data_IF_501453349610
#
_entry.id   IF_501453349610
#
_cell.length_a   1.000
_cell.length_b   1.000
_cell.length_c   1.000
_cell.angle_alpha   90.00
_cell.angle_beta   90.00
_cell.angle_gamma   90.00
#
_symmetry.space_group_name_H-M   'P 1'
#
loop_
_entity.id
_entity.type
_entity.pdbx_description
1 polymer ?
#
# COMPACT_ATOMS: atom_id res chain seq x y z
N UNK A 1 -19.62 11.79 -15.28
CA UNK A 1 -20.19 10.86 -14.62
C UNK A 1 -20.63 11.22 -12.92
N UNK A 2 -21.56 10.85 -12.56
CA UNK A 2 -22.28 11.45 -11.40
C UNK A 2 -21.17 10.56 -10.28
N UNK A 3 -20.94 11.30 -9.24
CA UNK A 3 -20.04 10.93 -7.84
C UNK A 3 -21.53 10.70 -7.34
N UNK A 4 -22.02 9.36 -6.88
CA UNK A 4 -22.97 9.12 -5.87
C UNK A 4 -22.06 9.50 -4.49
N UNK A 5 -22.06 10.85 -3.77
CA UNK A 5 -21.47 10.45 -2.15
C UNK A 5 -22.49 9.49 -1.30
N UNK A 6 -21.97 8.12 -1.10
CA UNK A 6 -22.43 7.64 -0.53
C UNK A 6 -22.66 8.21 0.95
N UNK A 7 -23.89 8.98 1.26
CA UNK A 7 -24.16 9.27 2.99
C UNK A 7 -24.16 8.10 3.72
N UNK A 8 -23.00 7.37 4.31
CA UNK A 8 -22.72 6.90 5.56
C UNK A 8 -22.67 8.07 6.95
N UNK A 9 -23.94 8.85 6.84
CA UNK A 9 -24.15 9.89 8.23
C UNK A 9 -24.94 9.31 8.91
N UNK A 10 -25.97 7.94 9.23
CA UNK A 10 -26.24 7.59 10.43
C UNK A 10 -24.44 6.84 11.27
N UNK A 11 -24.20 7.67 12.66
CA UNK A 11 -23.27 7.95 13.17
C UNK A 11 -23.39 6.55 14.28
N UNK A 12 -23.20 4.93 14.28
CA UNK A 12 -23.43 4.14 15.15
C UNK A 12 -22.97 4.16 16.52
N UNK A 13 -22.29 5.44 16.68
CA UNK A 13 -21.64 5.72 17.90
C UNK A 13 -22.88 6.43 18.92
N UNK A 14 -23.58 7.71 17.80
CA UNK A 14 -24.21 8.08 18.69
C UNK A 14 -25.17 7.05 19.95
N UNK A 15 -25.61 5.91 19.73
CA UNK A 15 -26.63 5.48 20.13
C UNK A 15 -25.92 4.43 21.34
N UNK A 16 -24.08 4.90 21.44
CA UNK A 16 -23.55 3.94 22.34
C UNK A 16 -22.97 5.18 23.64
N UNK A 17 -22.98 6.33 22.91
CA UNK A 17 -22.25 7.46 23.95
C UNK A 17 -23.13 8.26 24.19
N UNK A 18 -23.92 8.79 25.61
CA UNK A 18 -24.67 9.69 25.92
C UNK A 18 -26.09 10.08 25.91
N UNK A 19 -26.68 11.01 26.18
CA UNK A 19 -27.99 11.70 25.53
C UNK A 19 -27.90 12.15 23.69
N UNK A 20 -28.37 12.56 23.06
CA UNK A 20 -28.61 13.43 21.96
C UNK A 20 -27.95 15.01 22.12
N UNK A 21 -26.97 15.29 21.59
CA UNK A 21 -26.86 16.90 21.04
C UNK A 21 -25.41 16.81 21.17
N UNK A 22 -25.30 17.63 20.96
CA UNK A 22 -23.72 18.63 20.08
C UNK A 22 -22.91 19.59 21.41
N UNK A 23 -23.11 18.97 22.62
CA UNK A 23 -22.75 20.10 24.12
C UNK A 23 -20.89 19.42 23.61
N UNK A 24 -20.23 20.34 23.82
CA UNK A 24 -18.43 20.51 24.23
C UNK A 24 -18.11 19.36 25.24
N UNK A 25 -17.06 18.34 24.76
CA UNK A 25 -16.96 17.47 25.88
C UNK A 25 -16.32 18.09 27.04
N UNK A 26 -15.90 18.78 27.69
CA UNK A 26 -15.50 20.49 28.34
C UNK A 26 -16.88 20.61 29.27
N UNK A 27 -17.87 20.25 29.11
CA UNK A 27 -19.28 20.79 29.48
C UNK A 27 -20.45 19.98 29.56
N UNK A 28 -20.23 18.88 28.89
CA UNK A 28 -20.99 17.88 28.74
C UNK A 28 -21.10 16.21 29.74
N UNK A 29 -21.53 16.66 30.75
CA UNK A 29 -21.60 15.49 31.96
C UNK A 29 -21.33 14.02 31.31
N UNK A 30 -22.30 14.18 30.29
CA UNK A 30 -22.48 12.60 29.75
C UNK A 30 -21.46 11.94 28.30
N UNK A 31 -20.51 13.01 28.24
CA UNK A 31 -19.44 12.81 27.12
C UNK A 31 -19.72 11.62 25.75
N UNK A 32 -19.57 12.30 24.75
CA UNK A 32 -19.97 11.30 23.49
C UNK A 32 -18.95 10.66 23.14
N UNK A 33 -18.55 9.94 21.96
CA UNK A 33 -17.43 9.28 21.32
C UNK A 33 -16.12 9.70 21.42
N UNK A 34 -16.07 11.10 20.87
CA UNK A 34 -14.81 11.83 21.03
C UNK A 34 -14.55 12.46 22.27
N UNK A 35 -15.16 12.41 23.43
CA UNK A 35 -15.14 13.33 24.81
C UNK A 35 -13.48 12.45 25.32
N UNK A 36 -12.88 13.34 26.19
CA UNK A 36 -11.75 12.81 26.66
C UNK A 36 -11.53 13.02 28.31
N UNK A 37 -11.66 12.54 29.03
CA UNK A 37 -11.35 12.99 30.50
C UNK A 37 -9.94 14.30 30.98
N UNK A 38 -9.71 14.70 32.30
CA UNK A 38 -8.40 15.53 32.15
C UNK A 38 -7.17 15.07 31.88
N UNK A 39 -7.11 13.27 32.32
CA UNK A 39 -6.14 13.01 31.58
C UNK A 39 -6.31 12.39 30.43
N UNK A 40 -6.70 12.87 29.50
CA UNK A 40 -7.13 12.34 27.95
C UNK A 40 -7.07 11.46 27.51
N UNK A 41 -7.85 10.38 28.52
CA UNK A 41 -8.40 9.07 28.18
C UNK A 41 -9.83 9.34 27.43
N UNK A 42 -10.02 8.55 26.49
CA UNK A 42 -11.73 8.72 26.03
C UNK A 42 -12.37 8.23 27.17
N UNK A 43 -13.63 8.84 27.25
CA UNK A 43 -14.99 9.01 28.72
C UNK A 43 -16.45 9.09 27.60
N UNK A 44 -16.91 8.20 28.43
CA UNK A 44 -18.39 8.39 27.94
C UNK A 44 -19.17 8.00 29.35
N UNK A 45 -20.32 8.65 29.43
CA UNK A 45 -21.47 8.36 30.21
C UNK A 45 -21.18 9.49 31.20
N UNK A 46 -22.05 8.70 32.54
CA UNK A 46 -22.07 9.93 33.35
C UNK A 46 -23.29 9.74 34.38
N UNK A 47 -23.39 10.16 36.07
CA UNK A 47 -24.35 9.93 36.36
C UNK A 47 -25.82 11.03 35.75
N UNK A 48 -26.61 10.70 35.16
CA UNK A 48 -27.86 10.82 34.28
C UNK A 48 -27.72 10.47 32.77
N UNK A 49 -27.17 10.00 32.65
CA UNK A 49 -26.90 9.92 31.13
C UNK A 49 -27.60 8.86 30.76
N UNK A 50 -28.12 8.78 29.67
CA UNK A 50 -29.21 7.85 28.66
C UNK A 50 -28.55 6.99 27.41
N UNK A 51 -27.48 7.20 27.41
CA UNK A 51 -26.45 6.21 26.37
C UNK A 51 -26.52 5.30 26.39
N UNK A 52 -26.12 4.19 25.59
CA UNK A 52 -26.28 2.50 26.13
C UNK A 52 -25.44 2.15 27.21
N UNK A 53 -23.57 2.67 27.08
CA UNK A 53 -23.04 2.61 27.87
C UNK A 53 -23.30 2.85 29.27
N UNK A 54 -23.84 4.24 29.83
CA UNK A 54 -23.93 4.77 30.56
C UNK A 54 -25.35 4.12 31.25
N UNK A 55 -26.46 3.63 30.57
CA UNK A 55 -27.69 2.95 30.76
C UNK A 55 -26.99 1.42 31.42
N UNK A 56 -26.42 0.32 30.73
CA UNK A 56 -26.05 -0.63 31.02
C UNK A 56 -25.13 -0.58 32.16
N UNK A 57 -24.20 0.48 32.65
CA UNK A 57 -23.38 0.69 33.74
C UNK A 57 -23.65 0.61 35.00
N UNK A 58 -24.87 1.62 34.88
CA UNK A 58 -25.81 2.20 35.96
C UNK A 58 -26.69 0.45 36.00
N UNK A 59 -27.15 0.10 35.36
CA UNK A 59 -28.24 -1.28 35.25
C UNK A 59 -27.31 -2.45 35.92
N UNK A 60 -25.94 -2.24 35.75
CA UNK A 60 -25.53 -3.41 36.28
C UNK A 60 -24.92 -2.46 37.53
N UNK A 61 -24.78 -1.75 38.24
CA UNK A 61 -24.62 -1.00 39.80
C UNK A 61 -25.91 -1.02 40.43
N UNK A 62 -27.31 -1.01 39.89
CA UNK A 62 -28.13 -1.17 40.73
C UNK A 62 -28.96 -2.61 40.70
N UNK A 63 -28.08 -3.26 39.62
CA UNK A 63 -28.62 -5.20 40.18
C UNK A 63 -27.67 -5.36 40.96
N UNK A 64 -26.59 -5.19 41.26
CA UNK A 64 -25.50 -5.79 42.20
C UNK A 64 -26.04 -4.81 43.22
N UNK A 65 -26.40 -4.14 43.99
CA UNK A 65 -27.67 -3.04 44.76
C UNK A 65 -28.52 -3.91 45.15
N UNK A 66 -29.11 -4.59 44.25
CA UNK A 66 -30.00 -4.92 44.70
C UNK A 66 -30.17 -6.82 44.95
N UNK A 67 -29.14 -7.69 44.16
CA UNK A 67 -28.52 -8.37 44.78
C UNK A 67 -28.02 -8.24 46.44
N UNK A 68 -27.38 -7.26 46.95
CA UNK A 68 -27.07 -7.51 48.43
C UNK A 68 -28.16 -7.10 49.08
N UNK A 69 -29.47 -6.43 48.75
CA UNK A 69 -30.37 -5.70 49.69
C UNK A 69 -31.44 -7.03 49.79
N UNK A 70 -31.27 -8.48 48.55
CA UNK A 70 -32.18 -9.09 48.48
C UNK A 70 -31.42 -10.43 49.60
N UNK A 71 -29.86 -10.53 49.44
CA UNK A 71 -29.32 -11.19 50.20
C UNK A 71 -29.49 -11.35 51.90
N UNK A 72 -29.16 -9.85 52.02
CA UNK A 72 -29.69 -9.23 53.44
C UNK A 72 -31.18 -9.68 54.16
N UNK A 73 -32.12 -9.62 53.21
CA UNK A 73 -33.53 -9.73 53.49
C UNK A 73 -34.14 -11.14 53.61
N UNK A 74 -33.20 -11.71 52.54
CA UNK A 74 -33.30 -13.40 52.78
C UNK A 74 -33.12 -13.90 54.15
N UNK A 75 -32.00 -13.36 54.01
CA UNK A 75 -31.13 -13.92 55.99
C UNK A 75 -31.83 -13.39 57.05
N UNK A 76 -32.76 -12.19 57.11
CA UNK A 76 -33.40 -11.66 57.87
C UNK A 76 -34.86 -12.66 57.73
N UNK A 77 -35.75 -12.96 56.56
CA UNK A 77 -36.82 -14.23 56.47
C UNK A 77 -36.42 -15.32 57.41
N UNK A 78 -35.50 -16.02 57.23
CA UNK A 78 -34.72 -16.92 57.46
C UNK A 78 -34.59 -17.17 59.52
N UNK A 79 -34.69 -16.33 59.76
CA UNK A 79 -34.50 -15.85 61.27
C UNK A 79 -35.49 -15.61 61.65
N UNK A 80 -36.79 -14.91 61.06
CA UNK A 80 -37.72 -14.67 60.98
C UNK A 80 -38.68 -16.19 61.06
N UNK A 81 -38.24 -17.41 60.08
CA UNK A 81 -39.18 -18.31 59.90
C UNK A 81 -39.21 -19.03 60.95
N UNK A 82 -37.59 -19.34 61.66
CA UNK A 82 -37.17 -20.24 62.58
C UNK A 82 -37.58 -19.60 64.02
N UNK A 83 -38.15 -18.38 64.07
CA UNK A 83 -38.77 -17.79 65.57
C UNK A 83 -40.23 -18.14 65.37
N UNK A 84 -41.46 -17.90 64.28
CA UNK A 84 -42.34 -17.97 64.43
C UNK A 84 -42.79 -19.72 64.21
N UNK A 85 -41.73 -20.61 63.55
CA UNK A 85 -41.67 -21.68 64.04
C UNK A 85 -41.64 -22.33 65.20
N UNK A 86 -40.59 -21.48 66.16
CA UNK A 86 -40.33 -21.92 67.50
C UNK A 86 -41.55 -21.41 68.28
N UNK A 87 -42.60 -20.26 67.56
CA UNK A 87 -43.43 -19.88 68.63
C UNK A 87 -44.81 -20.61 68.27
N UNK A 88 -44.75 -21.13 67.05
CA UNK A 88 -45.86 -22.53 67.09
C UNK A 88 -45.73 -23.46 68.03
N UNK A 89 -44.82 -24.27 68.16
CA UNK A 89 -44.24 -24.90 69.06
C UNK A 89 -44.41 -25.31 70.78
N UNK A 90 -44.06 -24.00 71.35
CA UNK A 90 -44.68 -23.51 72.09
C UNK A 90 -46.09 -23.24 72.55
N UNK A 91 -46.54 -22.67 71.75
CA UNK A 91 -47.92 -22.02 71.56
C UNK A 91 -48.79 -23.74 71.84
N UNK A 92 -47.87 -24.51 70.95
CA UNK A 92 -48.97 -25.70 70.79
C UNK A 92 -48.77 -26.91 71.60
N UNK A 93 -47.05 -26.64 72.99
CA UNK A 93 -47.22 -27.59 73.96
C UNK A 93 -47.82 -26.90 75.23
N UNK A 94 -48.19 -25.32 75.05
CA UNK A 94 -48.83 -24.91 76.11
C UNK A 94 -50.42 -24.99 76.05
N UNK A 95 -50.52 -24.93 75.11
CA UNK A 95 -52.12 -25.71 74.73
C UNK A 95 -52.35 -27.28 75.38
N UNK A 96 -51.30 -27.95 74.99
CA UNK A 96 -51.33 -29.47 75.48
C UNK A 96 -50.94 -29.18 77.10
N UNK A 97 -50.26 -28.66 77.81
CA UNK A 97 -50.70 -28.68 79.18
C UNK A 97 -51.67 -28.30 79.89
N UNK A 98 -52.52 -27.00 79.13
CA UNK A 98 -53.13 -26.90 79.72
C UNK A 98 -54.66 -27.51 79.54
N UNK A 99 -54.87 -28.27 78.34
CA UNK A 99 -55.49 -29.57 78.10
C UNK A 99 -55.92 -30.71 79.19
N UNK A 100 -54.12 -30.75 79.49
CA UNK A 100 -54.03 -31.83 80.74
C UNK A 100 -54.59 -31.32 82.25
N UNK A 101 -54.37 -29.67 82.33
CA UNK A 101 -54.43 -29.58 83.66
C UNK A 101 -56.31 -29.65 84.15
N UNK A 102 -56.40 -29.32 82.73
CA UNK A 102 -58.82 -29.42 82.99
C UNK A 102 -58.86 -30.87 83.09
N UNK A 103 -58.18 -32.05 82.34
CA UNK A 103 -59.01 -32.98 82.43
C UNK A 103 -58.46 -33.77 83.46
N UNK A 104 -57.11 -33.08 84.01
CA UNK A 104 -57.11 -33.51 85.55
C UNK A 104 -57.82 -33.32 86.78
N UNK A 105 -58.35 -32.10 86.74
CA UNK A 105 -59.35 -31.30 87.76
C UNK A 105 -60.56 -31.78 87.17
N UNK A 106 -61.16 -32.42 86.07
CA UNK A 106 -62.54 -32.76 85.76
C UNK A 106 -62.35 -33.90 86.50
N UNK A 107 -60.69 -35.17 86.12
CA UNK A 107 -61.14 -36.28 87.13
C UNK A 107 -61.32 -36.21 88.12
N UNK A 108 -60.66 -35.54 88.74
CA UNK A 108 -60.45 -34.93 90.67
C UNK A 108 -61.77 -34.68 90.84
N UNK A 109 -62.70 -33.55 90.60
CA UNK A 109 -63.94 -33.49 90.26
C UNK A 109 -64.90 -34.71 90.50
N UNK A 110 -64.57 -35.71 88.87
CA UNK A 110 -65.70 -36.96 89.39
C UNK A 110 -65.20 -37.86 90.10
N UNK A 111 -64.10 -38.00 91.15
CA UNK A 111 -63.61 -39.04 91.72
C UNK A 111 -64.52 -38.23 93.11
N UNK A 112 -64.40 -37.10 93.50
CA UNK A 112 -65.23 -36.33 94.67
C UNK A 112 -66.55 -36.88 94.40
N UNK A 113 -67.01 -36.23 93.42
CA UNK A 113 -68.30 -36.23 93.57
C UNK A 113 -69.08 -38.00 93.33
N UNK A 114 -68.37 -38.51 93.27
CA UNK A 114 -68.30 -39.97 93.19
C UNK A 114 -68.14 -40.39 94.97
N UNK A 115 -67.25 -39.98 95.53
CA UNK A 115 -67.01 -40.67 96.99
C UNK A 115 -68.05 -40.22 98.20
N UNK A 116 -68.43 -39.00 97.71
CA UNK A 116 -69.47 -37.82 98.30
C UNK A 116 -70.89 -38.55 97.99
N UNK A 117 -71.01 -39.19 97.05
CA UNK A 117 -72.44 -39.69 96.79
C UNK A 117 -72.18 -41.02 97.34
N UNK A 118 -70.97 -41.97 97.07
CA UNK A 118 -70.90 -43.58 97.78
C UNK A 118 -71.05 -43.06 99.74
N UNK A 119 -70.40 -42.08 100.14
CA UNK A 119 -70.34 -41.68 101.51
C UNK A 119 -71.69 -41.41 102.11
N UNK A 120 -72.65 -40.65 101.08
CA UNK A 120 -74.40 -40.53 101.58
C UNK A 120 -75.18 -41.68 101.52
N UNK A 121 -74.55 -42.45 100.30
CA UNK A 121 -75.48 -43.76 100.61
C UNK A 121 -75.15 -45.02 101.61
N UNK A 122 -73.81 -44.95 102.12
CA UNK A 122 -73.22 -45.57 103.29
C UNK A 122 -74.45 -44.71 104.63
N UNK A 123 -74.34 -43.11 104.88
CA UNK A 123 -75.14 -42.99 105.66
C UNK A 123 -76.20 -43.19 105.82
N UNK A 124 -76.69 -43.55 104.35
CA UNK A 124 -78.42 -43.63 104.32
C UNK A 124 -78.57 -45.29 104.84
N UNK A 125 -78.07 -46.14 104.50
CA UNK A 125 -77.98 -47.53 104.82
C UNK A 125 -77.73 -47.45 106.00
N UNK A 126 -76.63 -47.14 106.97
CA UNK A 126 -76.62 -46.46 108.47
C UNK A 126 -77.81 -46.72 109.20
N UNK A 127 -78.45 -45.61 108.83
CA UNK A 127 -79.80 -44.99 108.73
C UNK A 127 -80.39 -45.82 109.05
N UNK A 128 -80.88 -46.84 108.15
CA UNK A 128 -82.07 -47.68 107.52
C UNK A 128 -81.82 -49.03 108.82
N UNK A 129 -80.31 -49.26 108.84
CA UNK A 129 -80.03 -50.56 109.70
C UNK A 129 -80.40 -50.01 110.87
N UNK A 130 -80.31 -48.85 111.59
CA UNK A 130 -80.60 -48.42 112.90
C UNK A 130 -81.87 -48.28 113.28
N UNK A 131 -83.24 -47.75 112.22
CA UNK A 131 -84.39 -47.91 111.65
C UNK A 131 -85.29 -49.05 111.98
N UNK A 132 -84.37 -50.09 111.46
CA UNK A 132 -85.35 -50.96 111.15
C UNK A 132 -86.18 -51.45 112.63
N UNK A 133 -87.46 -51.62 112.30
CA UNK A 133 -88.19 -52.01 113.67
C UNK A 133 -87.87 -54.26 113.72
N UNK A 134 -86.89 -54.34 114.15
CA UNK A 134 -86.80 -55.52 114.86
C UNK A 134 -85.33 -55.96 114.56
N UNK A 135 -83.86 -54.98 114.50
CA UNK A 135 -82.75 -55.47 114.91
C UNK A 135 -82.44 -55.73 115.86
N UNK A 136 -82.06 -56.26 116.07
CA UNK A 136 -81.33 -57.07 117.79
C UNK A 136 -80.48 -55.88 118.21
N UNK A 137 -80.55 -55.85 119.57
CA UNK A 137 -79.61 -54.39 120.61
C UNK A 137 -78.34 -54.54 120.32
N UNK A 138 -78.03 -56.21 120.32
CA UNK A 138 -76.46 -56.32 120.12
C UNK A 138 -75.88 -55.72 118.88
N UNK A 139 -76.47 -56.52 117.92
CA UNK A 139 -76.18 -55.92 116.48
C UNK A 139 -75.95 -54.58 116.17
N UNK A 140 -77.15 -53.79 116.46
CA UNK A 140 -77.17 -52.24 116.83
C UNK A 140 -75.90 -51.55 117.81
N UNK A 141 -75.60 -52.62 118.55
CA UNK A 141 -74.62 -51.74 119.58
C UNK A 141 -72.92 -52.24 119.26
N UNK A 142 -73.20 -53.25 118.20
CA UNK A 142 -71.87 -53.40 117.38
C UNK A 142 -71.85 -52.57 116.69
N UNK A 143 -72.65 -52.15 115.65
CA UNK A 143 -72.75 -51.30 114.45
C UNK A 143 -72.09 -49.84 115.15
N UNK A 144 -73.13 -49.50 116.41
CA UNK A 144 -72.96 -48.18 117.06
C UNK A 144 -71.16 -48.09 117.25
N UNK A 145 -70.65 -49.15 117.72
CA UNK A 145 -69.16 -49.21 118.37
C UNK A 145 -68.24 -48.99 117.48
N UNK A 146 -68.64 -49.71 116.10
CA UNK A 146 -67.67 -50.13 114.50
C UNK A 146 -67.79 -48.82 114.45
N UNK A 147 -68.85 -47.78 114.11
CA UNK A 147 -69.01 -46.69 113.97
C UNK A 147 -68.00 -45.43 114.43
N UNK A 148 -68.58 -45.81 115.77
CA UNK A 148 -67.47 -44.59 116.74
C UNK A 148 -66.07 -45.05 116.56
N UNK A 149 -65.61 -46.28 116.50
CA UNK A 149 -64.39 -46.77 116.10
C UNK A 149 -64.02 -45.74 114.43
N UNK A 150 -64.84 -45.63 113.60
CA UNK A 150 -64.38 -44.98 112.65
C UNK A 150 -63.74 -43.56 112.47
N UNK A 151 -62.56 -43.32 112.26
CA UNK A 151 -61.60 -42.12 112.53
C UNK A 151 -62.14 -42.01 111.07
N UNK A 152 -62.69 -40.83 110.73
CA UNK A 152 -62.60 -39.51 109.38
C UNK A 152 -61.14 -38.46 109.47
N UNK A 153 -60.96 -39.22 108.39
CA UNK A 153 -59.22 -38.92 108.40
C UNK A 153 -58.95 -37.08 108.51
N UNK A 154 -60.47 -36.24 108.48
CA UNK A 154 -60.26 -35.04 108.17
C UNK A 154 -61.88 -34.27 109.01
N UNK A 155 -61.47 -33.58 109.58
CA UNK A 155 -62.81 -32.83 110.05
C UNK A 155 -63.93 -32.16 109.25
N UNK A 156 -65.44 -32.46 109.69
CA UNK A 156 -66.33 -31.53 108.45
C UNK A 156 -65.64 -30.25 108.24
N UNK A 157 -64.95 -29.42 108.74
CA UNK A 157 -64.64 -27.94 108.48
C UNK A 157 -63.66 -27.93 107.44
N UNK A 158 -62.79 -29.25 107.73
CA UNK A 158 -61.35 -29.29 107.00
C UNK A 158 -62.02 -29.87 105.47
N UNK A 159 -62.69 -30.61 105.43
CA UNK A 159 -63.85 -31.52 104.40
C UNK A 159 -64.53 -29.95 103.51
N UNK A 160 -65.07 -29.31 103.92
CA UNK A 160 -65.60 -28.22 103.60
C UNK A 160 -64.82 -27.25 103.07
N UNK A 161 -63.57 -26.94 103.97
CA UNK A 161 -62.38 -26.13 103.31
C UNK A 161 -62.19 -26.88 102.04
N UNK A 162 -61.51 -28.10 102.20
CA UNK A 162 -61.10 -28.35 100.85
C UNK A 162 -61.94 -28.96 99.90
N UNK A 163 -63.10 -28.61 100.02
CA UNK A 163 -64.31 -28.68 98.98
C UNK A 163 -64.50 -27.15 98.28
N UNK A 164 -64.42 -26.25 99.21
CA UNK A 164 -64.47 -24.62 98.50
C UNK A 164 -63.00 -24.41 97.73
N UNK A 165 -62.09 -24.73 98.31
CA UNK A 165 -60.89 -24.71 97.19
C UNK A 165 -60.68 -25.66 96.23
N UNK A 166 -61.39 -27.03 95.96
CA UNK A 166 -61.42 -27.89 95.22
C UNK A 166 -62.39 -26.68 93.97
N UNK A 167 -63.58 -26.39 94.40
CA UNK A 167 -64.30 -25.90 93.93
C UNK A 167 -64.12 -24.32 93.03
N UNK A 168 -63.07 -23.13 93.89
CA UNK A 168 -62.79 -22.34 93.42
C UNK A 168 -61.23 -22.70 92.29
N UNK A 169 -60.44 -23.84 92.72
CA UNK A 169 -59.70 -23.98 91.88
C UNK A 169 -60.65 -24.21 90.30
N UNK A 170 -61.33 -25.07 90.25
CA UNK A 170 -62.24 -26.04 89.02
C UNK A 170 -62.85 -24.49 88.43
N UNK A 171 -63.10 -23.47 89.55
CA UNK A 171 -63.90 -22.24 88.40
C UNK A 171 -62.90 -21.64 88.26
N UNK A 172 -61.64 -21.52 88.66
CA UNK A 172 -60.33 -20.49 88.06
C UNK A 172 -60.03 -21.69 86.59
N UNK A 173 -59.93 -22.99 86.43
CA UNK A 173 -60.00 -23.43 85.43
C UNK A 173 -61.24 -23.19 84.38
N UNK A 174 -62.44 -21.90 84.76
CA UNK A 174 -63.21 -22.09 83.65
C UNK A 174 -61.93 -20.93 82.79
N UNK A 175 -61.44 -20.23 82.91
CA UNK A 175 -60.21 -19.58 81.97
C UNK A 175 -59.75 -20.25 81.36
N UNK A 176 -59.64 -21.76 81.41
CA UNK A 176 -58.44 -22.34 80.99
C UNK A 176 -58.93 -22.73 79.29
N UNK A 177 -60.59 -22.98 79.49
CA UNK A 177 -61.03 -22.78 77.76
C UNK A 177 -60.96 -21.81 77.04
N UNK A 178 -60.74 -20.74 77.85
CA UNK A 178 -60.76 -19.45 77.13
C UNK A 178 -58.88 -18.99 76.85
N UNK A 179 -58.52 -19.39 77.47
CA UNK A 179 -56.56 -19.75 77.03
C UNK A 179 -56.89 -20.85 76.37
N UNK A 180 -57.40 -22.00 76.03
CA UNK A 180 -57.05 -22.78 75.21
C UNK A 180 -57.75 -22.39 73.68
N UNK A 181 -58.83 -21.61 73.53
CA UNK A 181 -59.33 -21.26 72.65
C UNK A 181 -58.90 -20.29 72.00
N UNK A 182 -58.00 -19.31 73.11
CA UNK A 182 -57.05 -18.16 72.63
C UNK A 182 -55.85 -18.92 72.25
N UNK A 183 -55.30 -19.52 72.35
CA UNK A 183 -53.92 -20.09 72.01
C UNK A 183 -54.18 -20.99 71.02
N UNK A 184 -54.99 -21.63 70.56
CA UNK A 184 -56.25 -22.96 69.32
C UNK A 184 -56.01 -21.25 67.83
N UNK A 185 -56.40 -20.25 68.71
CA UNK A 185 -55.87 -18.94 67.37
C UNK A 185 -54.54 -18.53 67.50
N UNK A 186 -53.81 -18.92 68.62
CA UNK A 186 -52.32 -18.12 68.20
C UNK A 186 -51.93 -18.88 67.47
N UNK A 187 -51.81 -20.27 67.75
CA UNK A 187 -51.58 -21.97 66.64
C UNK A 187 -51.71 -21.62 65.34
N UNK A 188 -53.22 -21.17 65.17
CA UNK A 188 -53.30 -20.89 63.34
C UNK A 188 -53.06 -19.58 63.14
N UNK A 189 -52.71 -18.47 63.97
CA UNK A 189 -52.14 -17.40 63.64
C UNK A 189 -50.70 -17.80 63.06
N UNK A 190 -50.35 -18.31 63.73
CA UNK A 190 -48.72 -18.45 63.92
C UNK A 190 -48.67 -19.61 62.44
N UNK A 191 -49.17 -20.06 62.25
CA UNK A 191 -49.54 -20.98 61.33
C UNK A 191 -49.62 -20.41 59.44
N UNK A 192 -50.23 -19.22 59.45
CA UNK A 192 -50.52 -18.83 58.15
C UNK A 192 -48.99 -17.75 58.32
N UNK A 193 -48.48 -17.00 59.35
CA UNK A 193 -47.46 -16.17 59.33
C UNK A 193 -46.18 -17.35 58.85
N UNK A 194 -46.64 -18.25 59.13
CA UNK A 194 -44.69 -19.38 58.69
C UNK A 194 -45.53 -19.83 57.21
N UNK A 195 -46.45 -19.50 57.10
CA UNK A 195 -46.72 -20.01 55.15
C UNK A 195 -46.42 -18.63 54.90
N UNK A 196 -46.95 -17.61 55.23
CA UNK A 196 -46.83 -16.44 54.36
C UNK A 196 -45.30 -15.80 54.43
N UNK A 197 -43.97 -16.27 55.55
CA UNK A 197 -43.62 -16.09 55.60
C UNK A 197 -42.25 -16.94 54.68
N UNK A 198 -42.63 -18.40 54.20
CA UNK A 198 -42.30 -19.62 53.26
C UNK A 198 -42.65 -18.72 52.29
N UNK A 199 -43.70 -18.21 51.37
CA UNK A 199 -44.14 -17.64 49.93
C UNK A 199 -43.37 -16.51 49.52
N UNK A 200 -43.29 -15.83 51.01
CA UNK A 200 -42.22 -14.25 51.09
C UNK A 200 -40.43 -14.74 50.73
N UNK A 201 -40.00 -16.01 51.33
CA UNK A 201 -38.85 -16.34 51.61
C UNK A 201 -38.57 -17.04 49.94
N UNK A 202 -39.48 -17.60 49.09
CA UNK A 202 -39.82 -18.42 48.07
C UNK A 202 -39.24 -17.15 46.75
N UNK A 203 -40.52 -16.06 46.84
CA UNK A 203 -40.52 -14.95 45.98
C UNK A 203 -39.13 -14.42 45.95
N UNK A 204 -38.57 -13.81 47.03
CA UNK A 204 -37.11 -13.72 47.41
C UNK A 204 -35.92 -14.25 46.98
N UNK A 205 -36.17 -15.06 46.56
CA UNK A 205 -35.00 -16.34 46.50
C UNK A 205 -34.78 -16.23 44.66
N UNK A 206 -36.96 -16.08 44.39
CA UNK A 206 -36.42 -16.22 42.92
C UNK A 206 -35.98 -14.96 42.49
N UNK A 207 -36.39 -13.59 42.57
CA UNK A 207 -35.77 -12.52 42.69
C UNK A 207 -34.24 -12.35 43.13
N UNK A 208 -33.93 -12.92 44.01
CA UNK A 208 -32.43 -12.88 43.64
C UNK A 208 -31.56 -13.65 42.48
N UNK A 209 -32.12 -14.73 42.39
CA UNK A 209 -31.68 -15.33 41.19
C UNK A 209 -31.72 -14.48 39.78
N UNK A 210 -32.65 -14.42 39.98
CA UNK A 210 -33.15 -13.23 38.29
C UNK A 210 -32.26 -11.96 38.80
N UNK A 211 -31.69 -11.36 39.92
CA UNK A 211 -30.73 -9.85 39.35
C UNK A 211 -29.14 -10.85 39.51
N UNK A 212 -29.01 -11.79 40.12
CA UNK A 212 -27.58 -13.03 39.75
C UNK A 212 -27.88 -13.12 37.99
N UNK A 213 -28.65 -13.33 37.43
CA UNK A 213 -28.98 -13.49 35.92
C UNK A 213 -28.54 -12.31 35.28
N UNK A 214 -29.14 -11.45 35.66
CA UNK A 214 -29.52 -9.57 35.24
C UNK A 214 -28.02 -9.40 35.32
N UNK A 215 -27.30 -9.28 36.59
CA UNK A 215 -25.99 -8.84 36.73
C UNK A 215 -24.83 -9.69 35.64
N UNK A 216 -24.61 -11.25 35.77
CA UNK A 216 -23.79 -12.13 34.74
C UNK A 216 -24.36 -11.33 33.35
N UNK A 217 -25.56 -11.06 32.62
CA UNK A 217 -25.57 -10.51 31.45
C UNK A 217 -24.68 -9.59 31.33
N UNK A 218 -25.25 -8.37 32.17
CA UNK A 218 -24.43 -7.38 32.00
C UNK A 218 -22.89 -6.69 32.23
N UNK A 219 -22.82 -8.05 32.71
CA UNK A 219 -20.84 -7.95 33.11
C UNK A 219 -20.32 -8.55 31.54
N UNK A 220 -21.10 -9.97 30.74
CA UNK A 220 -20.92 -10.58 29.53
C UNK A 220 -21.04 -9.27 28.94
N UNK A 221 -22.35 -8.66 28.61
CA UNK A 221 -22.14 -7.36 27.83
C UNK A 221 -21.24 -6.26 27.79
N UNK A 222 -20.56 -5.92 29.11
CA UNK A 222 -19.48 -4.98 29.35
C UNK A 222 -18.41 -5.61 28.53
N UNK A 223 -18.12 -6.72 28.91
CA UNK A 223 -16.46 -7.83 28.07
C UNK A 223 -17.08 -7.70 26.73
N UNK A 224 -17.96 -7.73 26.18
CA UNK A 224 -18.14 -7.39 25.08
C UNK A 224 -17.97 -6.15 24.22
N UNK A 225 -18.71 -5.12 24.91
CA UNK A 225 -18.31 -3.78 24.33
C UNK A 225 -16.89 -3.16 24.84
N UNK A 226 -16.25 -4.23 25.83
CA UNK A 226 -14.62 -3.68 25.35
C UNK A 226 -13.78 -4.62 24.59
N UNK A 227 -14.37 -5.79 23.86
CA UNK A 227 -13.41 -6.39 23.12
C UNK A 227 -13.99 -5.34 21.88
N UNK A 228 -15.19 -4.76 21.33
CA UNK A 228 -15.19 -4.10 20.47
C UNK A 228 -14.70 -3.19 20.30
N UNK A 229 -14.43 -2.34 21.36
CA UNK A 229 -13.55 -0.85 21.84
C UNK A 229 -12.43 -1.10 20.56
N UNK A 230 -11.97 -2.81 21.64
CA UNK A 230 -10.34 -2.72 21.08
C UNK A 230 -10.72 -3.15 19.56
N UNK A 231 -11.35 -3.68 19.36
CA UNK A 231 -10.84 -4.21 17.32
C UNK A 231 -11.39 -2.97 16.31
N UNK A 232 -12.28 -1.91 16.85
CA UNK A 232 -12.51 -1.01 16.75
C UNK A 232 -11.62 0.56 16.14
N UNK A 233 -10.66 0.33 17.43
CA UNK A 233 -9.39 1.14 17.53
C UNK A 233 -7.67 0.44 16.77
N UNK A 234 -8.21 -1.19 16.80
CA UNK A 234 -7.54 -1.99 16.12
C UNK A 234 -7.11 -1.99 14.28
N UNK A 235 -8.72 -1.40 13.78
CA UNK A 235 -9.02 -1.54 12.55
C UNK A 235 -9.04 0.11 12.24
N UNK A 236 -8.90 1.06 12.79
CA UNK A 236 -8.47 2.45 12.79
C UNK A 236 -7.06 2.77 12.46
N UNK A 237 -6.23 1.85 13.16
CA UNK A 237 -4.86 2.00 12.86
C UNK A 237 -4.56 1.01 11.47
N UNK A 238 -4.93 0.37 11.30
CA UNK A 238 -4.94 -0.83 10.21
C UNK A 238 -5.20 0.50 8.85
N UNK A 239 -6.59 1.10 8.92
CA UNK A 239 -7.04 1.84 7.95
C UNK A 239 -5.97 2.98 8.06
N UNK A 240 -5.19 3.37 8.85
CA UNK A 240 -4.02 5.07 8.85
C UNK A 240 -2.85 4.26 8.44
N UNK A 241 -2.46 3.11 8.43
CA UNK A 241 -1.63 2.43 7.87
C UNK A 241 -1.41 1.95 6.29
N UNK A 242 -2.66 1.21 5.90
CA UNK A 242 -3.19 1.04 4.55
C UNK A 242 -2.94 2.46 3.86
N UNK A 243 -3.37 3.60 4.12
CA UNK A 243 -3.37 4.54 3.60
C UNK A 243 -2.44 5.29 3.32
N UNK A 244 -1.30 5.19 4.41
CA UNK A 244 0.06 5.56 4.17
C UNK A 244 0.85 4.87 2.92
N UNK A 245 0.63 3.21 2.89
CA UNK A 245 1.39 1.81 1.96
C UNK A 245 0.51 2.70 0.75
N UNK A 246 -0.85 2.83 0.57
CA UNK A 246 -1.39 3.75 -0.46
C UNK A 246 -0.86 4.53 -1.56
N UNK A 247 -0.60 5.40 -0.52
CA UNK A 247 0.05 7.04 -0.38
C UNK A 247 1.62 6.66 -1.17
N UNK A 248 2.36 5.88 -0.66
CA UNK A 248 3.75 5.49 -0.89
C UNK A 248 3.62 5.13 -2.58
N UNK A 249 2.74 3.70 -2.84
CA UNK A 249 2.89 3.27 -4.19
C UNK A 249 2.09 4.20 -5.21
N UNK A 250 1.50 5.48 -4.72
CA UNK A 250 1.38 6.38 -5.76
C UNK A 250 2.17 6.90 -5.92
N UNK A 251 3.13 7.49 -5.08
CA UNK A 251 4.51 8.39 -5.13
C UNK A 251 4.95 7.42 -6.37
N UNK A 252 5.71 5.90 -5.85
CA UNK A 252 6.31 5.13 -6.65
C UNK A 252 5.54 4.82 -8.19
N UNK A 253 4.73 4.56 -8.50
CA UNK A 253 3.65 4.50 -9.50
C UNK A 253 4.47 5.56 -10.07
N UNK A 254 4.07 7.06 -9.99
CA UNK A 254 4.11 8.25 -10.73
C UNK A 254 5.50 8.12 -11.10
N UNK A 255 6.75 8.22 -10.57
CA UNK A 255 7.79 7.76 -10.66
C UNK A 255 8.56 6.98 -11.55
N UNK A 256 7.67 5.53 -11.59
CA UNK A 256 8.36 4.83 -12.68
C UNK A 256 7.56 5.44 -14.19
N UNK A 257 6.15 6.01 -13.83
CA UNK A 257 5.67 6.53 -15.35
C UNK A 257 6.72 7.36 -15.79
N UNK A 258 7.13 8.42 -14.96
CA UNK A 258 8.16 9.58 -15.51
C UNK A 258 9.07 9.02 -16.08
N UNK A 259 9.89 7.76 -15.32
CA UNK A 259 10.73 7.04 -15.92
C UNK A 259 10.44 6.27 -17.26
N UNK A 260 9.29 5.63 -17.09
CA UNK A 260 8.98 5.09 -18.48
C UNK A 260 8.67 6.25 -19.52
N UNK A 261 8.37 7.16 -19.59
CA UNK A 261 7.91 8.31 -20.55
C UNK A 261 9.68 8.75 -20.83
N UNK A 262 10.20 9.06 -20.54
CA UNK A 262 12.22 9.15 -20.27
C UNK A 262 12.04 8.42 -21.19
N UNK A 263 12.23 7.26 -21.15
CA UNK A 263 12.73 6.26 -21.84
C UNK A 263 12.02 6.15 -23.19
N UNK A 264 10.52 6.23 -23.12
CA UNK A 264 10.20 6.11 -24.43
C UNK A 264 10.58 7.57 -25.53
N UNK A 265 10.78 8.60 -24.99
CA UNK A 265 11.16 9.63 -25.56
C UNK A 265 12.94 9.64 -26.12
N UNK A 266 13.88 8.67 -25.20
CA UNK A 266 14.90 7.85 -25.92
C UNK A 266 14.88 7.41 -26.95
N UNK A 267 13.96 6.45 -26.63
CA UNK A 267 13.64 5.34 -27.90
C UNK A 267 13.43 6.13 -29.31
N UNK A 268 12.64 7.44 -29.00
CA UNK A 268 12.10 7.66 -30.46
C UNK A 268 13.32 8.45 -30.89
N UNK A 269 14.38 9.10 -29.73
CA UNK A 269 15.35 9.86 -30.22
C UNK A 269 16.41 8.62 -31.29
N UNK A 270 16.80 7.75 -31.05
CA UNK A 270 17.23 6.81 -31.61
C UNK A 270 16.95 5.99 -32.46
N UNK A 271 15.10 5.82 -32.88
CA UNK A 271 14.87 5.99 -33.64
C UNK A 271 15.10 6.65 -34.99
N UNK A 272 14.85 8.22 -34.94
CA UNK A 272 15.06 9.20 -35.84
C UNK A 272 16.74 8.82 -36.31
N UNK A 273 17.60 8.64 -35.19
CA UNK A 273 19.24 8.37 -35.42
C UNK A 273 19.37 7.21 -36.64
N UNK A 274 18.57 6.02 -36.09
CA UNK A 274 18.73 5.17 -37.10
C UNK A 274 18.42 5.37 -38.19
N UNK A 275 17.28 6.13 -38.92
CA UNK A 275 16.66 6.53 -40.27
C UNK A 275 17.99 7.42 -41.02
N UNK A 276 18.51 8.16 -40.07
CA UNK A 276 19.36 9.27 -40.78
C UNK A 276 20.89 7.95 -41.11
N UNK A 277 20.71 7.15 -40.13
CA UNK A 277 22.03 6.45 -40.14
C UNK A 277 21.83 5.10 -41.65
N UNK A 278 20.15 5.01 -41.70
CA UNK A 278 20.10 4.09 -43.29
C UNK A 278 20.38 4.92 -44.52
N UNK A 279 19.56 6.34 -44.13
CA UNK A 279 19.99 6.96 -45.28
C UNK A 279 21.51 7.41 -45.67
N UNK A 280 22.38 7.73 -44.90
CA UNK A 280 24.07 7.72 -44.71
C UNK A 280 24.47 6.22 -45.60
N UNK A 281 24.14 5.12 -45.08
CA UNK A 281 24.13 4.16 -46.00
C UNK A 281 23.86 3.82 -47.38
N UNK A 282 22.24 4.06 -47.59
CA UNK A 282 22.33 4.32 -49.17
C UNK A 282 22.97 5.43 -49.60
N UNK A 283 23.40 6.23 -49.27
CA UNK A 283 24.32 7.34 -49.91
C UNK A 283 25.95 6.97 -50.02
N UNK A 284 26.42 6.25 -48.89
CA UNK A 284 27.50 5.51 -48.78
C UNK A 284 27.85 4.69 -50.04
N UNK A 285 26.75 4.07 -50.15
CA UNK A 285 27.04 2.42 -51.35
C UNK A 285 26.67 3.09 -52.58
N UNK A 286 25.78 4.29 -52.19
CA UNK A 286 25.73 4.63 -54.51
C UNK A 286 27.35 5.41 -54.59
N UNK A 287 27.73 6.18 -53.29
CA UNK A 287 29.15 6.80 -53.62
C UNK A 287 29.83 5.61 -54.13
N UNK A 288 30.03 4.46 -53.33
CA UNK A 288 30.84 3.38 -53.29
C UNK A 288 31.11 2.64 -55.32
N UNK A 289 29.51 2.60 -55.35
CA UNK A 289 29.30 2.12 -56.65
C UNK A 289 29.72 3.01 -57.57
N UNK A 290 30.03 4.26 -58.29
CA UNK A 290 29.92 4.98 -58.62
C UNK A 290 31.27 5.12 -58.52
N UNK A 291 31.98 5.19 -57.71
CA UNK A 291 33.32 4.86 -57.21
C UNK A 291 34.02 3.87 -58.25
N UNK A 292 33.58 2.81 -58.04
CA UNK A 292 33.99 1.05 -58.84
C UNK A 292 33.70 1.62 -60.32
N UNK A 293 32.30 2.02 -60.72
CA UNK A 293 32.45 2.43 -62.21
C UNK A 293 33.21 3.20 -62.72
N UNK A 294 33.49 4.90 -61.51
CA UNK A 294 34.33 5.37 -62.42
C UNK A 294 35.76 4.56 -62.43
N UNK A 295 36.30 3.94 -61.70
CA UNK A 295 37.90 3.15 -61.27
C UNK A 295 37.98 2.30 -62.68
N UNK A 296 36.53 1.25 -62.70
CA UNK A 296 36.31 0.57 -64.16
C UNK A 296 37.09 1.35 -65.21
N UNK A 297 36.07 2.26 -65.66
CA UNK A 297 36.12 3.02 -66.72
C UNK A 297 37.72 3.51 -66.91
N UNK A 298 38.24 4.76 -65.98
CA UNK A 298 39.55 4.79 -65.69
C UNK A 298 40.59 3.29 -66.32
N UNK A 299 40.34 2.43 -65.97
CA UNK A 299 41.34 0.92 -66.33
C UNK A 299 41.03 0.82 -67.79
N UNK A 300 39.81 0.73 -68.04
CA UNK A 300 39.40 0.66 -69.19
C UNK A 300 39.84 1.68 -70.15
N UNK A 301 39.95 3.01 -70.46
CA UNK A 301 40.57 3.90 -70.63
C UNK A 301 42.00 3.62 -70.66
N UNK A 302 42.62 3.63 -69.67
CA UNK A 302 44.24 3.19 -69.74
C UNK A 302 44.63 1.86 -70.11
N UNK A 303 43.79 0.90 -70.57
CA UNK A 303 44.20 -0.06 -71.34
C UNK A 303 43.86 0.02 -72.68
N UNK A 304 42.74 0.47 -73.24
CA UNK A 304 42.57 0.92 -74.56
C UNK A 304 43.76 2.41 -75.08
N UNK A 305 44.48 2.96 -74.14
CA UNK A 305 45.61 4.13 -74.23
C UNK A 305 46.86 3.29 -74.37
N UNK A 306 46.85 2.25 -73.19
CA UNK A 306 47.78 1.26 -73.65
C UNK A 306 47.90 0.58 -75.11
N UNK A 307 46.91 -0.11 -75.56
CA UNK A 307 46.56 -0.75 -76.74
C UNK A 307 46.95 0.28 -77.74
N UNK A 308 46.59 1.53 -77.32
CA UNK A 308 46.77 2.43 -79.10
C UNK A 308 48.48 2.82 -78.81
N UNK A 309 49.12 2.47 -78.02
CA UNK A 309 50.78 3.38 -77.74
C UNK A 309 51.58 1.92 -78.29
N UNK A 310 50.92 0.60 -77.93
CA UNK A 310 51.83 -0.63 -77.80
C UNK A 310 51.35 -1.04 -79.84
N UNK A 311 49.88 -0.65 -80.28
CA UNK A 311 49.89 -1.21 -81.87
C UNK A 311 49.77 0.30 -82.45
N UNK A 312 49.21 1.08 -83.14
CA UNK A 312 49.75 1.96 -83.63
C UNK A 312 50.41 3.22 -83.47
N UNK A 313 50.85 3.56 -82.36
CA UNK A 313 51.83 4.79 -82.07
C UNK A 313 53.27 3.92 -82.28
N UNK A 314 53.29 2.68 -81.71
CA UNK A 314 54.49 1.93 -81.55
C UNK A 314 55.28 1.59 -82.73
N UNK A 315 54.36 1.35 -83.38
CA UNK A 315 54.47 1.32 -85.01
C UNK A 315 54.74 2.12 -85.76
N UNK A 316 54.23 3.43 -85.98
CA UNK A 316 54.59 4.53 -86.19
C UNK A 316 55.71 5.08 -86.04
N UNK A 317 56.33 4.61 -84.29
CA UNK A 317 57.45 5.28 -84.18
C UNK A 317 58.83 4.71 -84.47
N UNK A 318 58.61 3.05 -84.82
CA UNK A 318 59.41 2.46 -85.47
C UNK A 318 59.33 2.90 -86.84
N UNK A 319 58.20 2.71 -87.79
CA UNK A 319 58.08 3.65 -89.06
C UNK A 319 59.29 4.77 -89.10
N UNK A 320 58.75 5.42 -88.37
CA UNK A 320 59.90 6.93 -88.32
C UNK A 320 60.91 7.07 -88.12
N UNK A 321 61.60 6.02 -87.02
CA UNK A 321 62.67 5.60 -86.76
C UNK A 321 63.59 4.77 -87.66
N UNK A 322 63.47 4.47 -88.60
CA UNK A 322 63.89 3.62 -89.40
C UNK A 322 63.95 4.52 -90.77
N UNK A 323 62.89 5.26 -90.85
CA UNK A 323 63.33 6.74 -91.71
C UNK A 323 64.15 7.78 -91.17
N UNK A 324 64.60 8.12 -90.00
CA UNK A 324 65.07 8.69 -89.64
C UNK A 324 67.16 8.21 -89.65
N UNK A 325 66.92 7.00 -89.39
CA UNK A 325 68.19 6.51 -89.45
C UNK A 325 68.58 6.16 -91.26
N UNK A 326 67.59 5.58 -91.75
CA UNK A 326 67.59 6.20 -93.72
C UNK A 326 68.42 7.53 -93.91
N UNK A 327 67.53 8.63 -93.55
CA UNK A 327 67.82 9.59 -93.86
C UNK A 327 69.00 10.33 -93.53
N UNK A 328 69.27 9.66 -92.62
CA UNK A 328 70.43 10.59 -91.81
C UNK A 328 72.16 9.37 -92.55
N UNK A 329 72.09 8.11 -92.92
CA UNK A 329 72.92 7.41 -93.92
C UNK A 329 72.94 8.64 -95.34
N UNK A 330 71.64 8.74 -95.71
CA UNK A 330 71.56 9.59 -96.77
C UNK A 330 72.64 10.90 -97.11
N UNK A 331 71.85 11.38 -95.98
CA UNK A 331 73.30 13.18 -96.02
C UNK A 331 74.56 12.97 -95.13
N UNK A 332 74.82 11.77 -94.41
CA UNK A 332 76.31 11.54 -94.33
C UNK A 332 77.06 11.31 -96.06
N UNK A 333 76.24 10.74 -96.53
CA UNK A 333 77.04 10.24 -98.28
C UNK A 333 77.14 11.74 -99.00
N UNK A 334 75.34 12.36 -98.82
CA UNK A 334 75.31 13.63 -99.43
C UNK A 334 77.06 14.55 -99.11
N UNK A 335 76.97 14.08 -97.92
CA UNK A 335 78.19 15.44 -97.23
C UNK A 335 79.88 14.81 -97.95
N UNK A 336 79.91 13.76 -97.70
CA UNK A 336 80.80 12.96 -98.12
C UNK A 336 81.15 13.67 -100.03
N UNK A 337 80.48 13.32 -100.32
CA UNK A 337 79.77 14.03 -101.61
C UNK A 337 80.48 15.14 -101.82
N UNK A 338 80.06 16.39 -101.56
CA UNK A 338 79.91 17.83 -101.25
C UNK A 338 81.65 18.16 -100.95
N UNK A 339 82.47 17.35 -100.21
CA UNK A 339 83.31 17.60 -99.48
C UNK A 339 84.81 17.62 -100.67
N UNK A 340 84.23 16.07 -102.06
CA UNK A 340 85.05 15.92 -102.80
C UNK A 340 85.35 16.92 -103.57
N UNK A 341 83.74 17.16 -103.82
CA UNK A 341 83.63 18.66 -105.27
C UNK A 341 84.49 20.08 -105.00
N UNK A 342 84.50 20.09 -103.39
CA UNK A 342 84.71 21.23 -103.05
C UNK A 342 86.45 21.40 -103.09
N UNK A 343 87.50 19.68 -102.96
CA UNK A 343 88.60 19.67 -102.86
C UNK A 343 88.71 19.88 -104.48
N UNK A 344 88.11 19.05 -105.36
CA UNK A 344 88.68 19.80 -107.13
C UNK A 344 88.58 21.09 -107.31
N UNK A 345 87.42 21.58 -106.72
CA UNK A 345 87.42 23.02 -106.89
C UNK A 345 88.39 23.58 -106.41
N UNK A 346 89.05 23.22 -105.55
CA UNK A 346 89.80 24.39 -104.80
C UNK A 346 91.46 23.74 -105.38
N UNK A 347 91.87 22.82 -106.18
CA UNK A 347 92.42 22.02 -107.41
C UNK A 347 92.77 23.08 -108.86
N UNK A 348 91.66 23.40 -109.31
CA UNK A 348 91.03 24.14 -110.29
C UNK A 348 91.34 25.42 -110.12
N UNK A 349 90.93 26.02 -109.27
CA UNK A 349 91.20 27.54 -108.65
C UNK A 349 93.14 28.01 -108.68
N UNK A 350 93.32 27.03 -107.82
CA UNK A 350 95.02 27.00 -108.51
C UNK A 350 95.76 27.64 -109.94
N UNK A 351 94.87 26.03 -110.37
CA UNK A 351 95.95 25.85 -112.06
C UNK A 351 95.42 27.21 -112.95
N UNK A 352 94.11 28.12 -112.35
CA UNK A 352 93.54 28.90 -112.55
C UNK A 352 94.35 30.31 -112.29
N UNK A 353 94.88 30.14 -111.26
CA UNK A 353 95.71 31.14 -111.09
C UNK A 353 96.86 31.65 -111.53
N UNK A 354 97.36 30.57 -111.28
CA UNK A 354 99.11 30.26 -112.18
C UNK A 354 98.69 30.76 -114.30
N UNK A 355 97.72 30.34 -114.56
CA UNK A 355 97.62 30.55 -116.09
C UNK A 355 97.22 31.88 -116.19
N UNK A 356 96.76 33.08 -115.16
CA UNK A 356 96.26 34.25 -115.30
C UNK A 356 97.89 35.38 -114.96
N UNK A 357 98.70 34.18 -113.88
CA UNK A 357 99.92 35.54 -113.84
C UNK A 357 100.24 34.81 -115.40
N UNK A 358 101.09 34.04 -115.58
CA UNK A 358 101.17 34.00 -117.28
C UNK A 358 100.89 34.36 -118.20
N UNK A 359 99.30 34.70 -117.78
CA UNK A 359 98.74 35.89 -118.99
C UNK A 359 99.45 37.23 -118.74
N UNK A 360 99.19 37.76 -117.52
CA UNK A 360 99.67 39.10 -117.72
C UNK A 360 100.82 39.59 -118.21
N UNK A 361 102.19 38.08 -117.36
CA UNK A 361 103.18 38.57 -118.37
C UNK A 361 103.42 38.61 -119.70
N UNK A 362 102.31 38.21 -120.35
CA UNK A 362 102.26 38.30 -121.94
C UNK A 362 101.68 39.38 -122.27
N UNK A 363 100.93 40.34 -121.27
CA UNK A 363 100.31 41.26 -122.19
C UNK A 363 100.78 42.46 -121.84
N UNK A 364 102.17 42.77 -120.81
CA UNK A 364 103.18 44.10 -120.35
C UNK A 364 103.92 44.20 -121.88
N UNK A 365 104.35 42.32 -122.35
CA UNK A 365 105.25 42.56 -123.81
C UNK A 365 104.77 42.74 -124.80
N UNK A 366 103.34 42.46 -124.86
CA UNK A 366 101.91 43.38 -126.09
C UNK A 366 102.49 44.54 -126.64
N UNK A 367 101.93 45.30 -125.00
CA UNK A 367 101.64 46.50 -125.13
C UNK A 367 103.33 47.08 -125.60
N UNK A 368 104.84 46.72 -125.05
CA UNK A 368 105.57 47.13 -125.51
C UNK A 368 105.73 47.52 -127.45
N UNK A 369 105.21 46.04 -127.55
CA UNK A 369 105.41 46.12 -129.08
C UNK A 369 104.11 46.96 -130.02
N UNK A 370 103.32 47.03 -129.70
CA UNK A 370 102.07 47.99 -130.08
C UNK A 370 102.43 49.59 -130.06
N UNK A 371 103.54 49.53 -129.03
CA UNK A 371 103.98 51.23 -128.81
C UNK A 371 105.12 51.39 -130.31
N UNK A 372 106.06 50.24 -130.43
CA UNK A 372 107.31 50.08 -131.48
C UNK A 372 106.94 50.47 -133.11
N UNK A 373 105.39 49.86 -133.00
CA UNK A 373 105.12 49.38 -133.99
C UNK A 373 104.05 50.80 -134.63
N UNK A 374 103.67 51.79 -133.63
CA UNK A 374 103.23 53.44 -134.05
C UNK A 374 104.78 54.27 -134.05
N UNK A 375 105.18 53.96 -133.80
CA UNK A 375 106.45 54.62 -133.87
C UNK A 375 107.16 54.62 -135.29
N UNK A 376 107.37 53.05 -135.74
CA UNK A 376 107.84 52.86 -136.94
C UNK A 376 106.47 53.35 -138.31
N UNK A 377 105.25 53.51 -138.11
CA UNK A 377 104.59 53.96 -139.05
C UNK A 377 104.65 55.55 -139.46
N UNK A 378 104.44 56.24 -138.20
CA UNK A 378 104.89 57.43 -138.33
C UNK A 378 105.73 58.11 -139.14
N UNK A 379 107.16 57.44 -139.10
CA UNK A 379 108.30 57.21 -139.82
C UNK A 379 108.39 56.80 -141.37
N UNK A 380 107.20 56.18 -142.02
CA UNK A 380 107.08 55.79 -142.95
C UNK A 380 105.77 56.48 -143.49
N UNK A 381 104.66 57.51 -143.52
CA UNK A 381 104.13 58.75 -143.55
C UNK A 381 104.87 60.11 -144.00
N UNK A 382 106.14 59.96 -143.08
CA UNK A 382 106.97 61.19 -143.23
C UNK A 382 107.88 60.67 -144.51
N UNK A 383 107.69 59.66 -145.11
CA UNK A 383 108.76 59.33 -146.61
C UNK A 383 107.80 59.05 -147.89
N UNK A 384 106.49 59.04 -147.47
CA UNK A 384 105.29 59.02 -148.61
C UNK A 384 105.24 60.34 -148.80
N UNK A 385 104.89 61.36 -148.40
CA UNK A 385 105.26 62.96 -148.45
C UNK A 385 106.32 63.59 -149.04
N UNK A 386 107.44 63.17 -148.90
CA UNK A 386 108.44 63.63 -149.72
C UNK A 386 108.49 63.12 -151.30
N UNK A 387 107.93 62.07 -151.24
CA UNK A 387 107.65 61.16 -152.75
C UNK A 387 106.86 61.99 -153.62
N UNK A 388 105.72 62.33 -152.97
CA UNK A 388 104.71 63.34 -153.98
C UNK A 388 105.26 64.29 -154.04
N UNK A 389 106.17 64.75 -153.37
CA UNK A 389 106.65 66.69 -153.67
C UNK A 389 107.27 66.16 -154.67
N UNK A 390 108.35 65.25 -155.05
CA UNK A 390 108.93 65.19 -155.76
C UNK A 390 108.13 64.70 -157.38
N UNK A 391 107.18 64.14 -157.41
CA UNK A 391 106.53 63.51 -158.02
C UNK A 391 105.80 64.67 -158.63
N UNK A 392 105.31 65.99 -158.38
CA UNK A 392 104.55 66.76 -158.62
C UNK A 392 105.39 67.87 -158.89
N UNK A 393 106.79 68.05 -158.74
CA UNK A 393 108.00 69.04 -159.51
C UNK A 393 108.44 68.20 -160.70
N UNK A 394 108.31 67.42 -161.18
CA UNK A 394 108.24 66.38 -162.27
C UNK A 394 107.29 66.69 -163.27
N UNK A 395 105.91 66.69 -163.12
CA UNK A 395 104.98 67.08 -163.85
C UNK A 395 105.03 68.31 -164.11
N UNK A 396 105.43 69.17 -163.35
CA UNK A 396 105.49 70.54 -163.42
C UNK A 396 106.47 70.64 -164.87
N UNK A 397 107.38 70.14 -164.54
CA UNK A 397 108.41 70.33 -165.74
C UNK A 397 108.14 69.75 -166.83
N UNK A 398 107.47 68.34 -166.91
CA UNK A 398 106.78 68.05 -168.44
C UNK A 398 106.01 68.77 -169.23
N UNK A 399 105.17 69.66 -168.19
CA UNK A 399 103.92 70.14 -169.28
C UNK A 399 104.23 71.30 -169.69
N UNK A 400 105.81 72.05 -169.43
CA UNK A 400 106.81 73.07 -169.77
C UNK A 400 107.04 72.41 -171.29
N UNK A 401 107.10 71.34 -171.70
CA UNK A 401 108.03 70.72 -172.67
C UNK A 401 107.38 70.18 -174.06
N UNK A 402 106.10 70.22 -174.15
CA UNK A 402 104.93 68.97 -174.41
C UNK A 402 103.94 70.22 -175.40
N UNK A 403 104.42 70.81 -175.90
CA UNK A 403 103.92 71.56 -177.04
C UNK A 403 104.37 73.63 -177.16
N UNK A 404 104.99 73.70 -177.00
CA UNK A 404 105.81 75.22 -177.44
C UNK A 404 105.55 74.46 -179.16
N UNK A 405 104.67 74.72 -179.70
CA UNK A 405 105.04 75.21 -181.47
C UNK A 405 103.79 76.70 -181.66
#
# INVERSE_FOLDING_TARGET
>A
MHQTSLGLTEKPWQGVCGAPGDAPCASSPCGGAGCRDEDGQRHCGGLNCNGAAATADNALGRARHAEGELRRAVEGVDVLLQRVAAAKVRAGEAKQRAQAALDNANATKARLERSNKELRDLIQQIKGFLNLDGADPDSIALVASRVLELSIPASPAQIHHLAEQIKERVSSLANVDAILDQTAGDVRKAGQLLQNAQRANARAESVKSTAGAVKKALDDAKRAQSAAEKAIRDAASDIYHTEDVVNRIREKTASAEGQLAAAMERVGHLDRQVDVLKMKRANNSLAATRAEETASAARDRAQEAKQVLDGQLGDRYHTMRELVEHKAQHVLGARQKAERLRDEAKGLLKDADTKLRRLSELEETYEENERLLQEKAAQLDGLEAKMRSILGDINQQIQIYNTCQ
#
